data_IF_142573921027
#
_entry.id   IF_142573921027
#
_cell.length_a   1.000
_cell.length_b   1.000
_cell.length_c   1.000
_cell.angle_alpha   90.00
_cell.angle_beta   90.00
_cell.angle_gamma   90.00
#
_symmetry.space_group_name_H-M   'P 1'
#
loop_
_entity.id
_entity.type
_entity.pdbx_description
1 polymer ?
#
# COMPACT_ATOMS: atom_id res chain seq x y z
N UNK A 1 -10.39 -6.90 -19.72
CA UNK A 1 -11.13 -6.61 -19.35
C UNK A 1 -11.39 -7.06 -17.61
N UNK A 2 -11.77 -5.44 -17.59
CA UNK A 2 -11.65 -6.04 -15.71
C UNK A 2 -13.42 -5.58 -15.12
N UNK A 3 -13.51 -6.74 -14.50
CA UNK A 3 -15.18 -6.63 -13.64
C UNK A 3 -15.17 -6.41 -12.32
N UNK A 4 -16.05 -5.64 -12.42
CA UNK A 4 -15.72 -5.50 -10.58
C UNK A 4 -17.97 -5.38 -10.77
N UNK A 5 -18.21 -6.34 -9.93
CA UNK A 5 -19.62 -6.01 -9.32
C UNK A 5 -19.84 -6.40 -7.55
N UNK A 6 -20.49 -5.39 -6.86
CA UNK A 6 -20.16 -5.09 -5.86
C UNK A 6 -21.88 -4.66 -5.35
N UNK A 7 -22.12 -5.25 -3.81
CA UNK A 7 -23.26 -4.46 -3.67
C UNK A 7 -22.43 -3.47 -2.34
N UNK A 8 -23.28 -2.55 -2.16
CA UNK A 8 -22.25 -1.35 -1.17
C UNK A 8 -23.13 -0.17 -0.29
N UNK A 9 -22.65 -0.46 0.58
CA UNK A 9 -23.59 0.59 1.89
C UNK A 9 -22.68 1.40 1.61
N UNK A 10 -23.93 2.58 1.12
CA UNK A 10 -23.21 3.78 0.71
C UNK A 10 -22.93 5.17 1.95
N UNK A 11 -23.53 4.67 2.90
CA UNK A 11 -22.95 5.27 4.29
C UNK A 11 -21.91 5.10 4.68
N UNK A 12 -21.89 3.83 5.13
CA UNK A 12 -20.31 3.72 5.21
C UNK A 12 -19.29 3.12 4.49
N UNK A 13 -19.46 3.38 3.13
CA UNK A 13 -18.34 3.81 2.31
C UNK A 13 -17.74 4.71 1.81
N UNK A 14 -18.81 6.22 2.45
CA UNK A 14 -18.43 7.52 1.91
C UNK A 14 -17.94 7.64 3.71
N UNK A 15 -18.17 7.27 4.62
CA UNK A 15 -17.39 7.34 6.06
C UNK A 15 -16.17 6.62 5.78
N UNK A 16 -15.91 5.89 5.49
CA UNK A 16 -14.23 5.33 5.91
C UNK A 16 -13.40 6.15 4.49
N UNK A 17 -14.36 6.53 3.20
CA UNK A 17 -13.24 7.13 2.06
C UNK A 17 -12.68 8.65 3.38
N UNK A 18 -13.51 8.98 3.67
CA UNK A 18 -13.19 10.32 4.62
C UNK A 18 -12.37 10.53 5.38
N UNK A 19 -12.24 9.10 6.25
CA UNK A 19 -11.38 8.67 7.33
C UNK A 19 -9.82 8.59 6.86
N UNK A 20 -9.74 7.82 5.93
CA UNK A 20 -8.61 7.05 5.08
C UNK A 20 -7.80 7.87 4.29
N UNK A 21 -8.29 8.75 3.81
CA UNK A 21 -7.22 9.66 2.81
C UNK A 21 -7.74 9.02 1.81
N UNK A 22 -8.06 8.09 1.30
CA UNK A 22 -8.01 7.10 -0.01
C UNK A 22 -9.19 5.94 0.17
N UNK A 23 -9.39 4.87 -0.83
CA UNK A 23 -9.92 3.77 -0.87
C UNK A 23 -10.10 3.04 0.58
N UNK A 24 -11.15 3.07 1.29
CA UNK A 24 -10.76 2.31 2.86
C UNK A 24 -10.52 0.74 2.83
N UNK A 25 -10.41 0.11 3.39
CA UNK A 25 -11.02 -1.23 3.37
C UNK A 25 -12.23 -1.78 3.14
N UNK A 26 -12.41 -2.00 1.94
CA UNK A 26 -14.25 -1.74 1.39
C UNK A 26 -14.97 -2.93 1.84
N UNK A 27 -15.87 -2.26 2.52
CA UNK A 27 -16.56 -2.90 3.11
C UNK A 27 -18.04 -3.76 2.37
N UNK A 28 -17.63 -3.39 0.83
CA UNK A 28 -18.67 -4.25 -0.03
C UNK A 28 -18.35 -6.08 -0.53
N UNK A 29 -19.86 -6.32 -0.24
CA UNK A 29 -19.72 -7.71 -0.46
C UNK A 29 -19.12 -7.49 -2.63
N UNK A 30 -17.94 -7.69 -2.56
CA UNK A 30 -17.73 -7.60 -4.15
C UNK A 30 -17.08 -8.65 -4.72
N UNK A 31 -17.17 -8.76 -6.01
CA UNK A 31 -16.65 -10.09 -6.98
C UNK A 31 -15.80 -8.80 -7.83
N UNK A 32 -14.63 -9.15 -7.77
CA UNK A 32 -13.18 -8.48 -8.72
C UNK A 32 -12.75 -9.23 -9.64
N UNK A 33 -12.62 -8.78 -10.97
CA UNK A 33 -11.03 -9.56 -11.23
C UNK A 33 -10.03 -9.00 -10.74
N UNK A 34 -8.85 -9.90 -10.77
CA UNK A 34 -7.54 -9.38 -10.25
C UNK A 34 -7.13 -9.83 -11.56
N UNK A 35 -5.56 -10.07 -11.55
CA UNK A 35 -4.72 -10.57 -12.71
C UNK A 35 -5.04 -11.78 -13.48
N UNK A 36 -5.00 -11.41 -14.52
CA UNK A 36 -5.32 -12.53 -15.73
C UNK A 36 -6.41 -13.22 -15.77
N UNK A 37 -7.62 -12.33 -15.76
CA UNK A 37 -9.09 -12.97 -14.85
C UNK A 37 -9.52 -13.96 -14.52
N UNK A 38 -8.09 -13.83 -13.02
CA UNK A 38 -8.81 -14.75 -12.51
C UNK A 38 -10.32 -13.87 -10.75
N UNK A 39 -11.09 -14.19 -10.70
CA UNK A 39 -12.31 -13.51 -10.00
C UNK A 39 -11.85 -13.69 -8.17
N UNK A 40 -12.06 -12.88 -7.32
CA UNK A 40 -11.82 -12.74 -6.38
C UNK A 40 -12.83 -12.12 -5.64
N UNK A 41 -13.93 -12.79 -4.89
CA UNK A 41 -14.85 -12.53 -4.16
C UNK A 41 -14.13 -11.79 -2.48
N UNK A 42 -14.47 -10.41 -2.36
CA UNK A 42 -14.30 -10.12 -0.89
C UNK A 42 -15.54 -9.78 -0.13
N UNK A 43 -15.75 -10.09 1.29
CA UNK A 43 -16.86 -10.28 1.72
C UNK A 43 -16.50 -9.71 3.44
N UNK A 44 -16.79 -8.70 4.13
CA UNK A 44 -16.68 -8.49 5.25
C UNK A 44 -15.21 -8.96 5.70
N UNK A 45 -14.12 -8.35 4.97
CA UNK A 45 -12.73 -8.85 5.35
C UNK A 45 -12.14 -10.02 4.89
N UNK A 46 -13.35 -10.67 4.66
CA UNK A 46 -12.32 -11.94 4.24
C UNK A 46 -12.25 -12.29 2.48
N UNK A 47 -11.56 -12.61 1.80
CA UNK A 47 -11.58 -12.64 0.69
C UNK A 47 -11.44 -14.77 0.35
N UNK A 48 -12.55 -14.68 -0.91
CA UNK A 48 -12.76 -16.25 -1.23
C UNK A 48 -11.87 -16.42 -2.99
N UNK A 49 -11.36 -17.29 -3.00
CA UNK A 49 -10.87 -17.50 -4.24
C UNK A 49 -12.68 -17.94 -5.24
N UNK A 50 -12.81 -17.17 -6.41
CA UNK A 50 -13.63 -17.59 -7.28
C UNK A 50 -12.68 -18.41 -8.78
N UNK A 51 -12.85 -19.21 -9.50
CA UNK A 51 -12.84 -19.75 -10.07
C UNK A 51 -13.30 -19.01 -11.36
N UNK A 52 -11.99 -18.95 -12.38
CA UNK A 52 -12.22 -18.07 -13.73
C UNK A 52 -13.86 -18.45 -14.32
N UNK A 53 -13.71 -19.68 -14.41
CA UNK A 53 -15.38 -20.52 -15.10
C UNK A 53 -16.25 -20.00 -14.07
N UNK A 54 -16.30 -20.09 -12.82
CA UNK A 54 -17.43 -19.75 -11.98
C UNK A 54 -17.95 -18.27 -11.80
N UNK A 55 -16.61 -17.49 -12.18
CA UNK A 55 -16.62 -15.94 -11.87
C UNK A 55 -17.21 -15.48 -13.53
N UNK A 56 -16.51 -15.88 -14.60
CA UNK A 56 -18.07 -15.62 -15.67
C UNK A 56 -19.04 -15.88 -16.05
N UNK A 57 -19.10 -17.36 -15.17
CA UNK A 57 -20.59 -17.66 -15.02
C UNK A 57 -21.56 -16.77 -14.10
N UNK A 58 -21.26 -16.42 -13.11
CA UNK A 58 -21.66 -15.25 -12.12
C UNK A 58 -21.58 -13.87 -12.93
N UNK A 59 -20.88 -13.23 -13.53
CA UNK A 59 -20.91 -12.19 -14.28
C UNK A 59 -22.16 -12.30 -15.27
N UNK A 60 -22.09 -13.31 -16.01
CA UNK A 60 -23.16 -13.34 -16.90
C UNK A 60 -24.87 -13.35 -16.43
N UNK A 61 -24.86 -14.31 -15.19
CA UNK A 61 -26.08 -14.45 -14.44
C UNK A 61 -26.77 -13.19 -13.68
N UNK A 62 -25.80 -12.37 -13.57
CA UNK A 62 -26.03 -10.89 -12.57
C UNK A 62 -26.03 -9.80 -14.30
N UNK A 63 -25.66 -10.11 -15.55
CA UNK A 63 -25.74 -9.10 -16.88
C UNK A 63 -27.24 -9.72 -17.14
N UNK A 64 -27.70 -10.94 -16.93
CA UNK A 64 -29.29 -11.54 -17.15
C UNK A 64 -30.32 -10.83 -16.51
N UNK A 65 -29.83 -10.28 -15.60
CA UNK A 65 -31.20 -9.47 -14.30
C UNK A 65 -30.79 -8.03 -14.12
N UNK A 66 -30.09 -7.42 -15.11
CA UNK A 66 -29.50 -5.67 -15.18
C UNK A 66 -31.27 -4.94 -15.77
N UNK A 67 -31.60 -4.15 -15.41
CA UNK A 67 -32.66 -3.19 -15.98
C UNK A 67 -32.24 -2.68 -16.55
N UNK A 68 -30.83 -1.95 -17.15
CA UNK A 68 -30.35 -1.44 -17.54
C UNK A 68 -29.04 -0.79 -17.94
N UNK A 69 -28.69 -0.15 -18.82
CA UNK A 69 -27.01 0.16 -18.87
C UNK A 69 -27.04 1.83 -18.48
N UNK A 70 -25.94 2.35 -18.22
CA UNK A 70 -26.00 4.03 -18.18
C UNK A 70 -24.30 4.25 -18.88
N UNK A 71 -24.54 5.55 -19.17
CA UNK A 71 -23.18 6.03 -18.76
C UNK A 71 -22.67 6.83 -17.97
N UNK A 72 -21.45 6.92 -17.49
CA UNK A 72 -21.23 7.50 -16.35
C UNK A 72 -20.63 6.93 -15.39
N UNK A 73 -19.94 7.37 -14.01
CA UNK A 73 -19.64 6.13 -12.90
C UNK A 73 -21.07 6.31 -12.29
N UNK A 74 -21.14 4.97 -11.39
CA UNK A 74 -21.81 5.25 -9.89
C UNK A 74 -21.60 6.06 -9.14
N UNK A 75 -22.62 6.93 -8.80
CA UNK A 75 -22.62 7.70 -7.87
C UNK A 75 -22.06 7.91 -6.49
N UNK A 76 -21.32 8.63 -6.21
CA UNK A 76 -20.39 8.73 -4.76
C UNK A 76 -20.80 9.70 -3.75
N UNK A 77 -22.25 9.39 -3.48
CA UNK A 77 -23.38 9.88 -2.35
C UNK A 77 -23.29 9.07 -1.25
N UNK A 78 -24.17 9.79 -0.18
CA UNK A 78 -24.42 8.78 0.66
C UNK A 78 -26.08 8.25 0.11
N UNK A 79 -26.43 8.37 -0.59
CA UNK A 79 -27.84 7.98 -1.32
C UNK A 79 -27.61 7.86 -2.86
N UNK A 80 -28.24 6.95 -3.48
CA UNK A 80 -28.98 6.41 -4.44
C UNK A 80 -30.06 6.34 -4.68
N UNK A 81 -31.22 6.57 -5.89
CA UNK A 81 -32.39 6.51 -5.71
C UNK A 81 -32.95 6.26 -4.41
N UNK A 82 -33.00 7.62 -3.32
CA UNK A 82 -33.38 7.10 -2.45
C UNK A 82 -33.19 5.90 -1.51
N UNK A 83 -32.13 5.31 -1.46
CA UNK A 83 -31.57 4.50 -1.05
C UNK A 83 -29.89 4.61 -0.25
N UNK A 84 -29.77 4.54 0.70
CA UNK A 84 -28.44 4.38 1.43
C UNK A 84 -27.40 2.90 0.91
N UNK A 85 -28.10 2.48 0.23
CA UNK A 85 -27.40 0.77 -0.42
C UNK A 85 -27.79 1.01 -1.98
N UNK A 86 -26.66 0.24 -2.58
CA UNK A 86 -26.34 -0.07 -3.71
C UNK A 86 -25.63 -1.36 -4.65
N UNK A 87 -26.22 -1.85 -5.65
CA UNK A 87 -25.54 -2.85 -6.28
C UNK A 87 -24.87 -1.84 -7.50
N UNK A 88 -23.33 -1.94 -7.69
CA UNK A 88 -23.07 -1.49 -8.58
C UNK A 88 -22.46 -2.70 -9.49
N UNK A 89 -21.84 -2.29 -10.63
CA UNK A 89 -21.43 -3.08 -11.67
C UNK A 89 -20.89 -2.54 -12.50
N UNK A 90 -19.36 -2.61 -12.91
CA UNK A 90 -18.70 -1.99 -13.33
C UNK A 90 -18.10 -2.97 -14.46
N UNK A 91 -18.08 -3.07 -15.83
CA UNK A 91 -17.65 -3.87 -16.86
C UNK A 91 -16.83 -2.78 -17.46
N UNK A 92 -15.48 -3.17 -17.81
CA UNK A 92 -14.38 -2.55 -18.46
C UNK A 92 -13.86 -3.57 -19.48
N UNK A 93 -14.37 -3.44 -21.12
CA UNK A 93 -13.78 -4.03 -22.26
C UNK A 93 -13.78 -3.79 -23.62
N UNK A 94 -12.77 -3.56 -24.17
CA UNK A 94 -12.47 -3.03 -25.36
C UNK A 94 -12.15 -1.44 -25.26
N UNK A 95 -11.19 -0.95 -24.27
CA UNK A 95 -10.93 0.51 -23.60
C UNK A 95 -12.20 1.17 -23.44
N UNK A 96 -13.37 0.83 -23.14
CA UNK A 96 -14.67 0.93 -22.59
C UNK A 96 -15.16 0.86 -21.67
N UNK A 97 -15.74 1.61 -20.62
CA UNK A 97 -16.23 1.51 -19.40
C UNK A 97 -17.82 1.04 -19.51
N UNK A 98 -18.22 0.15 -18.91
CA UNK A 98 -20.31 0.13 -18.99
C UNK A 98 -20.52 0.29 -17.52
N UNK A 99 -21.63 0.47 -17.70
CA UNK A 99 -22.27 0.51 -16.20
C UNK A 99 -23.72 -0.08 -16.13
N UNK A 100 -24.22 -0.82 -15.14
CA UNK A 100 -25.27 -1.50 -15.56
C UNK A 100 -26.32 -1.19 -14.29
N UNK A 101 -27.39 -1.14 -14.22
CA UNK A 101 -28.29 -1.13 -13.27
C UNK A 101 -29.15 -2.07 -12.95
N UNK A 102 -29.08 -2.42 -11.32
CA UNK A 102 -29.31 -3.69 -10.90
C UNK A 102 -29.77 -3.56 -9.35
N UNK A 103 -30.91 -4.09 -8.70
CA UNK A 103 -31.66 -4.06 -7.78
C UNK A 103 -30.38 -4.56 -6.61
N UNK A 104 -30.14 -3.75 -5.61
CA UNK A 104 -29.21 -3.97 -4.57
C UNK A 104 -29.67 -5.31 -3.60
N UNK A 105 -31.02 -5.37 -3.47
CA UNK A 105 -31.23 -6.47 -2.19
C UNK A 105 -30.87 -8.22 -3.10
N UNK A 106 -31.39 -7.75 -4.35
CA UNK A 106 -30.90 -9.22 -5.15
C UNK A 106 -29.96 -9.24 -5.09
N UNK A 107 -28.69 -8.29 -5.50
CA UNK A 107 -27.13 -8.41 -5.53
C UNK A 107 -26.78 -8.50 -4.70
N UNK A 108 -27.05 -8.02 -3.51
CA UNK A 108 -26.62 -9.31 -1.92
C UNK A 108 -26.94 -10.35 -1.69
N UNK A 109 -28.04 -11.12 -2.56
CA UNK A 109 -28.39 -11.84 -1.90
C UNK A 109 -27.37 -12.87 -3.07
N UNK A 110 -27.30 -12.65 -4.39
CA UNK A 110 -26.44 -13.30 -5.37
C UNK A 110 -24.85 -13.29 -4.83
N UNK A 111 -24.26 -12.58 -4.12
CA UNK A 111 -23.47 -12.87 -3.71
C UNK A 111 -22.94 -13.44 -2.25
N UNK A 112 -23.99 -13.78 -1.52
CA UNK A 112 -23.72 -14.06 -0.75
C UNK A 112 -24.34 -15.25 -0.63
N UNK A 113 -24.99 -15.57 -1.67
CA UNK A 113 -24.91 -17.64 -2.12
C UNK A 113 -24.09 -18.19 -2.56
N UNK A 114 -22.99 -17.01 -3.45
CA UNK A 114 -21.78 -17.33 -4.02
C UNK A 114 -20.76 -17.60 -3.00
N UNK A 115 -20.87 -16.70 -2.17
CA UNK A 115 -20.00 -16.95 -0.77
C UNK A 115 -19.66 -18.19 -0.14
N UNK A 116 -21.23 -18.79 -0.28
CA UNK A 116 -21.68 -19.91 0.89
C UNK A 116 -21.42 -21.03 -0.09
N UNK A 117 -21.29 -20.79 -1.33
CA UNK A 117 -20.48 -22.23 -2.58
C UNK A 117 -19.36 -22.08 -2.03
N UNK A 118 -18.16 -21.07 -1.84
CA UNK A 118 -17.19 -20.98 -2.04
C UNK A 118 -16.51 -21.58 -0.84
N UNK A 119 -17.18 -21.72 0.59
CA UNK A 119 -16.75 -22.60 1.70
C UNK A 119 -15.61 -21.46 2.23
N UNK A 120 -14.71 -21.90 2.93
CA UNK A 120 -13.82 -20.81 3.71
C UNK A 120 -13.30 -20.11 3.42
N UNK A 121 -12.98 -19.13 3.51
CA UNK A 121 -11.87 -17.98 2.93
C UNK A 121 -10.43 -18.12 3.11
N UNK A 122 -10.16 -17.81 2.23
CA UNK A 122 -8.28 -17.39 2.03
C UNK A 122 -7.64 -17.18 3.03
N UNK A 123 -6.79 -17.92 3.78
CA UNK A 123 -5.58 -16.76 4.31
C UNK A 123 -4.83 -16.02 3.33
N UNK A 124 -4.20 -15.40 4.26
CA UNK A 124 -2.84 -14.41 3.97
C UNK A 124 -2.09 -15.42 2.30
N UNK A 125 -2.15 -16.45 2.76
CA UNK A 125 -0.81 -17.17 1.60
C UNK A 125 -1.61 -17.33 0.44
N UNK A 126 -2.99 -18.02 0.89
CA UNK A 126 -3.53 -18.83 -0.01
C UNK A 126 -4.53 -17.41 -1.06
N UNK A 127 -4.56 -16.30 -0.56
CA UNK A 127 -4.86 -15.28 -1.38
C UNK A 127 -3.89 -14.63 -1.83
N UNK A 128 -2.30 -14.51 -1.94
CA UNK A 128 -1.37 -14.12 -2.77
C UNK A 128 -1.28 -15.24 -3.94
N UNK A 129 -1.24 -16.38 -3.94
CA UNK A 129 -1.36 -17.23 -4.69
C UNK A 129 -1.84 -17.53 -5.58
N UNK A 130 -3.56 -17.13 -5.25
CA UNK A 130 -4.51 -16.88 -5.95
C UNK A 130 -4.40 -15.99 -7.22
N UNK A 131 -3.79 -14.54 -6.37
CA UNK A 131 -4.30 -13.66 -6.95
C UNK A 131 -3.06 -13.10 -7.90
N UNK A 132 -1.82 -13.88 -7.73
CA UNK A 132 -0.43 -14.00 -8.42
C UNK A 132 -0.33 -15.27 -9.57
N UNK A 133 -0.81 -16.03 -9.71
CA UNK A 133 -0.68 -17.15 -10.53
C UNK A 133 0.54 -17.23 -11.65
N UNK A 134 0.96 -18.01 -11.19
CA UNK A 134 2.22 -18.03 -12.04
C UNK A 134 2.00 -18.26 -13.91
N UNK A 135 2.19 -17.17 -14.50
CA UNK A 135 1.51 -17.55 -16.08
C UNK A 135 2.70 -18.68 -17.36
N UNK A 136 2.26 -18.67 -17.85
CA UNK A 136 3.25 -20.07 -18.71
C UNK A 136 4.31 -19.69 -19.23
N UNK A 137 5.48 -20.00 -19.06
CA UNK A 137 6.66 -19.20 -19.87
C UNK A 137 6.65 -19.73 -21.45
N UNK A 138 6.46 -18.78 -22.27
CA UNK A 138 5.76 -18.89 -23.75
C UNK A 138 7.45 -19.10 -24.74
N UNK A 139 7.24 -20.03 -25.55
CA UNK A 139 8.08 -20.73 -26.35
C UNK A 139 9.01 -19.82 -26.76
N UNK A 140 8.86 -18.43 -27.28
CA UNK A 140 9.77 -17.52 -27.47
C UNK A 140 9.31 -16.49 -26.62
N UNK A 141 10.49 -16.04 -25.58
CA UNK A 141 9.87 -15.03 -24.39
C UNK A 141 11.05 -13.74 -24.91
N UNK A 142 10.86 -12.57 -24.75
CA UNK A 142 11.92 -11.49 -24.39
C UNK A 142 12.04 -11.28 -22.64
N UNK A 143 13.27 -11.81 -22.36
CA UNK A 143 13.87 -11.70 -21.19
C UNK A 143 14.07 -10.79 -20.52
N UNK A 144 13.31 -10.31 -19.50
CA UNK A 144 13.75 -8.57 -19.33
C UNK A 144 14.76 -8.61 -17.55
N UNK A 145 14.45 -10.00 -16.89
CA UNK A 145 14.78 -9.09 -15.12
C UNK A 145 14.68 -10.85 -15.17
N UNK A 146 15.75 -11.17 -13.94
CA UNK A 146 15.71 -12.18 -13.37
C UNK A 146 16.31 -11.65 -12.08
N UNK A 147 15.49 -12.09 -10.45
CA UNK A 147 15.33 -11.14 -9.49
C UNK A 147 16.08 -12.11 -8.79
N UNK A 148 16.64 -12.36 -7.39
CA UNK A 148 16.93 -12.99 -6.32
C UNK A 148 17.22 -11.95 -5.29
N UNK A 149 15.83 -11.86 -4.30
CA UNK A 149 15.90 -10.71 -3.52
C UNK A 149 15.68 -11.28 -2.58
N UNK A 150 15.69 -10.41 -1.00
CA UNK A 150 15.23 -10.75 0.45
C UNK A 150 13.76 -9.95 0.45
N UNK A 151 13.24 -10.69 0.23
CA UNK A 151 11.29 -10.09 0.72
C UNK A 151 11.11 -9.71 1.81
N UNK A 152 11.29 -8.14 1.53
CA UNK A 152 10.94 -7.00 3.00
C UNK A 152 9.19 -6.61 3.41
N UNK A 153 8.59 -6.71 2.25
CA UNK A 153 7.29 -6.57 2.73
C UNK A 153 6.85 -5.04 2.34
N UNK A 154 5.30 -4.98 2.25
CA UNK A 154 4.84 -5.07 1.28
C UNK A 154 4.35 -4.76 0.17
N UNK A 155 5.27 -4.84 -1.06
CA UNK A 155 5.48 -4.07 -2.17
C UNK A 155 4.10 -5.14 -3.42
N UNK A 156 3.28 -6.05 -2.47
CA UNK A 156 1.91 -6.63 -2.77
C UNK A 156 0.69 -6.49 -2.42
N UNK A 157 0.48 -5.15 -1.42
CA UNK A 157 -0.15 -4.44 -1.18
C UNK A 157 -0.71 -3.54 -2.05
N UNK A 158 -2.23 -3.39 -1.96
CA UNK A 158 -2.31 -2.36 -2.83
C UNK A 158 -1.74 -1.27 -2.68
N UNK A 159 -1.27 -0.18 -3.33
CA UNK A 159 -0.35 0.87 -3.12
C UNK A 159 -0.42 1.99 -1.42
N UNK A 160 -1.91 2.06 -1.08
CA UNK A 160 -1.90 2.53 -0.13
C UNK A 160 -1.98 2.44 1.54
N UNK A 161 -1.23 1.84 1.44
CA UNK A 161 -1.63 1.35 2.79
C UNK A 161 -0.09 1.75 3.89
N UNK A 162 1.31 0.94 3.14
CA UNK A 162 2.28 0.90 3.86
C UNK A 162 3.62 1.49 3.50
N UNK A 163 4.10 2.88 3.81
CA UNK A 163 5.50 3.20 3.48
C UNK A 163 6.56 2.31 4.45
N UNK A 164 7.20 1.00 3.84
CA UNK A 164 7.65 0.55 4.69
C UNK A 164 9.29 1.39 4.59
N UNK A 165 9.76 1.50 6.31
CA UNK A 165 11.14 1.84 6.03
C UNK A 165 12.30 0.84 5.63
N UNK A 166 12.61 0.48 3.86
CA UNK A 166 14.09 0.28 3.88
C UNK A 166 13.98 -1.37 4.05
N UNK A 167 13.66 -2.08 3.38
CA UNK A 167 14.16 -3.34 2.97
C UNK A 167 15.68 -2.91 2.82
N UNK A 168 17.00 -3.95 3.85
CA UNK A 168 17.74 -3.97 2.92
C UNK A 168 17.88 -4.84 1.52
N UNK A 169 17.32 -4.34 0.21
CA UNK A 169 17.25 -4.98 -1.00
C UNK A 169 18.61 -5.77 -1.30
N UNK A 170 18.97 -6.85 -0.57
CA UNK A 170 19.75 -8.04 -1.13
C UNK A 170 19.86 -8.63 -3.06
N UNK A 171 19.79 -7.71 -3.41
CA UNK A 171 19.69 -7.75 -4.93
C UNK A 171 20.36 -8.45 -5.58
N UNK A 172 20.75 -9.68 -5.52
CA UNK A 172 21.25 -10.06 -7.01
C UNK A 172 20.40 -10.46 -8.28
N UNK A 173 20.64 -9.58 -8.97
CA UNK A 173 20.24 -9.79 -10.75
C UNK A 173 20.61 -9.73 -11.65
N UNK A 174 19.69 -9.94 -12.94
CA UNK A 174 20.43 -9.47 -14.50
C UNK A 174 19.07 -8.76 -14.63
N UNK A 175 19.88 -7.85 -15.33
CA UNK A 175 19.03 -6.71 -16.12
C UNK A 175 19.28 -6.99 -18.02
N UNK A 176 17.88 -6.06 -18.35
CA UNK A 176 18.19 -5.44 -19.76
C UNK A 176 18.35 -3.90 -19.47
N UNK A 177 19.34 -3.26 -20.29
CA UNK A 177 19.22 -2.16 -20.72
C UNK A 177 19.47 -1.77 -22.52
N UNK A 178 18.83 -1.12 -23.04
CA UNK A 178 18.51 -1.72 -24.18
C UNK A 178 18.91 -2.53 -25.00
N UNK A 179 19.78 -3.44 -25.81
CA UNK A 179 19.77 -4.77 -26.57
C UNK A 179 21.06 -5.49 -25.28
N UNK A 180 21.71 -4.51 -24.34
CA UNK A 180 22.64 -5.04 -23.50
C UNK A 180 22.17 -5.65 -22.05
N UNK A 181 22.71 -7.23 -21.82
CA UNK A 181 22.52 -7.39 -20.47
C UNK A 181 23.40 -7.10 -19.95
N UNK A 182 22.75 -7.08 -18.40
CA UNK A 182 23.83 -7.11 -17.16
C UNK A 182 23.67 -8.10 -16.23
N UNK A 183 24.35 -8.72 -15.50
CA UNK A 183 24.22 -9.00 -14.02
C UNK A 183 25.26 -8.84 -13.22
N UNK A 184 24.30 -8.58 -11.16
CA UNK A 184 24.93 -7.70 -10.71
C UNK A 184 24.66 -8.92 -9.39
N UNK A 185 25.70 -9.16 -8.79
CA UNK A 185 25.81 -9.89 -7.90
C UNK A 185 26.19 -9.38 -6.53
N UNK A 186 25.29 -9.74 -5.78
CA UNK A 186 26.06 -8.91 -4.02
C UNK A 186 26.63 -10.04 -3.25
N UNK A 187 27.56 -9.48 -2.95
CA UNK A 187 28.33 -10.12 -2.11
C UNK A 187 28.56 -9.05 -0.53
N UNK A 188 27.79 -9.16 0.47
CA UNK A 188 27.28 -8.35 1.42
C UNK A 188 27.12 -7.23 1.29
N UNK A 189 27.93 -5.88 1.78
CA UNK A 189 27.46 -4.54 1.11
C UNK A 189 27.89 -4.18 -0.54
N UNK A 190 29.04 -4.79 -1.13
CA UNK A 190 29.42 -5.02 -2.15
C UNK A 190 28.36 -5.73 -3.46
N UNK A 191 28.38 -4.68 -4.52
CA UNK A 191 27.70 -5.16 -5.88
C UNK A 191 28.93 -5.28 -7.01
N UNK A 192 28.92 -6.59 -7.52
CA UNK A 192 29.50 -6.49 -8.60
C UNK A 192 29.16 -6.59 -10.26
N UNK A 193 29.39 -6.23 -10.58
CA UNK A 193 28.48 -6.03 -11.65
C UNK A 193 29.52 -6.85 -13.15
N UNK A 194 28.82 -7.62 -14.04
CA UNK A 194 29.18 -8.07 -15.24
C UNK A 194 28.46 -7.80 -16.29
N UNK A 195 29.05 -7.31 -17.50
CA UNK A 195 28.46 -7.33 -19.05
C UNK A 195 28.08 -8.67 -19.27
N UNK A 196 27.27 -9.28 -19.67
CA UNK A 196 27.00 -10.14 -20.08
C UNK A 196 26.83 -10.36 -22.19
N UNK A 197 27.54 -11.13 -22.36
CA UNK A 197 28.22 -11.28 -23.77
C UNK A 197 26.87 -11.84 -24.23
N UNK A 198 26.32 -11.27 -25.37
CA UNK A 198 25.05 -11.91 -26.77
C UNK A 198 25.74 -13.15 -26.45
N UNK A 199 26.09 -13.91 -27.16
CA UNK A 199 26.50 -15.10 -27.15
C UNK A 199 26.37 -16.22 -26.01
N UNK A 200 25.87 -15.60 -24.86
CA UNK A 200 25.13 -16.16 -23.42
C UNK A 200 23.63 -16.58 -23.38
N UNK A 201 23.40 -15.53 -24.06
CA UNK A 201 21.78 -15.23 -24.08
C UNK A 201 20.96 -16.75 -24.26
N UNK A 202 21.35 -17.31 -25.06
CA UNK A 202 20.68 -18.68 -25.93
C UNK A 202 20.44 -19.35 -24.58
N UNK A 203 21.98 -19.97 -24.21
CA UNK A 203 22.08 -20.30 -22.73
C UNK A 203 21.04 -20.56 -21.58
N UNK A 204 21.48 -18.91 -20.98
CA UNK A 204 20.66 -18.50 -20.14
C UNK A 204 19.02 -18.15 -20.10
N UNK A 205 18.59 -18.51 -21.65
CA UNK A 205 16.85 -18.42 -21.95
C UNK A 205 16.41 -19.98 -21.48
N UNK A 206 18.24 -20.85 -22.00
CA UNK A 206 17.09 -22.38 -21.82
C UNK A 206 17.09 -22.82 -20.29
N UNK A 207 17.98 -22.10 -19.27
CA UNK A 207 18.05 -22.54 -17.96
C UNK A 207 17.27 -21.87 -16.85
N UNK A 208 16.37 -20.59 -17.82
CA UNK A 208 15.06 -19.56 -17.71
C UNK A 208 13.94 -21.18 -17.41
N UNK A 209 14.28 -21.37 -18.82
CA UNK A 209 12.96 -22.68 -19.18
C UNK A 209 13.06 -23.59 -18.07
N UNK A 210 14.11 -24.17 -17.85
CA UNK A 210 13.92 -24.92 -16.81
C UNK A 210 13.97 -25.01 -15.63
N UNK A 211 14.42 -23.56 -14.95
CA UNK A 211 13.53 -23.24 -13.89
C UNK A 211 12.04 -23.05 -13.38
N UNK A 212 11.46 -22.26 -15.07
CA UNK A 212 10.20 -21.96 -14.93
C UNK A 212 9.55 -23.27 -15.02
N UNK A 213 9.89 -24.81 -15.13
CA UNK A 213 9.03 -25.96 -15.13
C UNK A 213 8.30 -26.09 -13.39
N UNK A 214 9.37 -25.61 -12.44
CA UNK A 214 8.72 -26.10 -11.28
C UNK A 214 8.51 -24.70 -10.46
N UNK A 215 7.75 -24.29 -10.89
CA UNK A 215 7.80 -22.60 -10.44
C UNK A 215 7.07 -22.52 -9.00
N UNK A 216 7.91 -21.42 -8.14
CA UNK A 216 7.68 -21.07 -6.67
C UNK A 216 6.22 -20.77 -6.67
N UNK A 217 5.85 -20.50 -4.87
CA UNK A 217 4.47 -20.13 -4.97
C UNK A 217 5.00 -18.03 -4.67
N UNK A 218 4.14 -17.79 -4.93
CA UNK A 218 4.19 -16.67 -5.02
C UNK A 218 4.13 -15.43 -3.82
N UNK A 219 3.85 -16.08 -2.82
CA UNK A 219 3.70 -16.00 -1.97
C UNK A 219 5.07 -16.58 -1.04
N UNK A 220 5.64 -14.92 -0.18
CA UNK A 220 6.81 -15.08 0.65
C UNK A 220 6.44 -14.36 1.61
N UNK A 221 7.44 -15.15 3.00
CA UNK A 221 7.38 -14.66 4.35
C UNK A 221 8.19 -13.27 4.37
N UNK A 222 8.10 -12.26 5.01
CA UNK A 222 9.09 -11.58 5.24
C UNK A 222 9.84 -11.86 5.89
N UNK A 223 11.32 -11.20 5.53
CA UNK A 223 12.58 -12.08 5.96
C UNK A 223 13.14 -12.83 5.11
N UNK A 224 12.34 -13.49 4.34
CA UNK A 224 12.80 -14.82 3.33
C UNK A 224 12.69 -13.97 2.09
N UNK A 225 13.77 -15.04 1.50
CA UNK A 225 14.26 -14.74 0.18
C UNK A 225 13.21 -15.28 -1.12
N UNK A 226 12.92 -14.37 -2.03
CA UNK A 226 12.20 -14.22 -2.99
C UNK A 226 12.77 -14.31 -4.21
N UNK A 227 11.99 -14.97 -5.31
CA UNK A 227 12.93 -15.14 -6.54
C UNK A 227 11.98 -15.37 -7.58
N UNK A 228 12.20 -14.24 -9.04
CA UNK A 228 11.38 -14.77 -9.88
C UNK A 228 11.89 -14.31 -11.27
N UNK A 229 11.25 -14.63 -12.15
CA UNK A 229 11.66 -14.55 -13.44
C UNK A 229 11.08 -13.50 -14.46
N UNK A 230 11.10 -11.97 -14.72
CA UNK A 230 10.40 -10.96 -15.40
C UNK A 230 10.31 -11.44 -16.67
N UNK A 231 9.36 -11.25 -17.97
CA UNK A 231 9.15 -11.57 -19.34
C UNK A 231 8.26 -10.81 -19.69
N UNK A 232 8.64 -10.82 -21.21
CA UNK A 232 7.52 -9.94 -22.11
C UNK A 232 7.32 -8.37 -21.75
N UNK A 233 6.34 -7.67 -22.92
CA UNK A 233 6.53 -6.71 -22.72
C UNK A 233 5.16 -6.01 -21.63
N UNK A 234 4.43 -6.78 -21.12
CA UNK A 234 3.72 -6.21 -20.21
C UNK A 234 4.43 -6.83 -18.84
N UNK A 235 5.58 -7.27 -18.74
CA UNK A 235 6.92 -7.39 -17.52
C UNK A 235 5.68 -8.64 -16.35
N UNK A 236 5.33 -9.64 -17.32
CA UNK A 236 5.26 -11.10 -16.75
C UNK A 236 5.71 -11.65 -15.75
N UNK A 237 5.90 -12.22 -14.10
CA UNK A 237 6.47 -12.96 -13.43
C UNK A 237 6.15 -14.22 -13.37
N UNK A 238 7.16 -15.18 -13.10
CA UNK A 238 6.79 -16.39 -12.80
C UNK A 238 8.20 -16.61 -11.76
N UNK A 239 7.50 -17.10 -9.75
CA UNK A 239 8.07 -17.14 -8.96
C UNK A 239 8.88 -18.41 -8.87
N UNK A 240 10.12 -18.35 -8.54
CA UNK A 240 11.19 -19.51 -8.84
C UNK A 240 11.40 -19.80 -7.70
N UNK A 241 12.55 -20.79 -7.59
CA UNK A 241 12.56 -21.32 -6.02
C UNK A 241 14.13 -20.15 -6.14
N UNK A 242 14.54 -19.65 -5.13
CA UNK A 242 15.43 -18.67 -5.18
C UNK A 242 17.46 -19.73 -4.67
N UNK A 243 17.12 -20.39 -4.19
CA UNK A 243 18.82 -20.72 -4.19
C UNK A 243 19.32 -21.22 -5.74
N UNK A 244 18.09 -22.07 -7.10
CA UNK A 244 18.13 -22.26 -7.79
C UNK A 244 17.91 -20.89 -8.78
N UNK A 245 17.64 -19.88 -8.08
CA UNK A 245 17.57 -18.57 -9.37
C UNK A 245 19.25 -17.85 -8.65
N UNK A 246 19.35 -17.94 -7.39
CA UNK A 246 20.83 -17.46 -7.37
C UNK A 246 21.68 -17.96 -8.04
N UNK A 247 21.79 -19.51 -8.16
CA UNK A 247 22.34 -20.46 -8.83
C UNK A 247 22.84 -19.99 -10.38
N UNK A 248 21.73 -19.63 -11.19
CA UNK A 248 21.87 -18.99 -12.35
C UNK A 248 22.36 -18.06 -12.73
N UNK A 249 22.10 -17.32 -11.50
CA UNK A 249 22.61 -15.19 -11.54
C UNK A 249 23.96 -15.82 -10.84
N UNK A 250 24.89 -16.57 -10.37
CA UNK A 250 26.32 -16.98 -10.50
C UNK A 250 26.93 -17.46 -11.53
N UNK A 251 26.13 -18.33 -12.45
CA UNK A 251 26.82 -18.67 -13.18
C UNK A 251 26.55 -17.85 -14.40
N UNK A 252 25.80 -16.76 -14.43
CA UNK A 252 25.78 -15.99 -15.32
C UNK A 252 27.37 -15.23 -15.56
N UNK A 253 27.04 -14.43 -14.02
CA UNK A 253 28.55 -13.56 -14.01
C UNK A 253 29.59 -14.61 -14.24
N UNK A 254 29.94 -15.86 -14.26
CA UNK A 254 30.99 -16.53 -14.20
C UNK A 254 31.44 -16.37 -15.26
N UNK A 255 30.51 -16.57 -16.21
CA UNK A 255 30.52 -16.88 -17.74
C UNK A 255 30.83 -15.13 -18.59
N UNK A 256 30.95 -13.70 -17.58
CA UNK A 256 30.07 -12.73 -17.93
C UNK A 256 31.59 -11.74 -17.99
N UNK A 257 31.58 -10.71 -18.62
CA UNK A 257 32.36 -10.26 -18.49
C UNK A 257 32.93 -9.10 -17.12
N UNK A 258 33.39 -8.81 -16.24
CA UNK A 258 33.73 -8.08 -15.18
C UNK A 258 33.57 -6.55 -15.54
N UNK A 259 32.82 -5.50 -15.21
CA UNK A 259 32.39 -4.36 -15.49
C UNK A 259 33.01 -3.68 -14.23
N UNK A 260 32.25 -3.46 -13.30
CA UNK A 260 32.62 -2.82 -12.29
C UNK A 260 32.25 -3.45 -10.54
N UNK A 261 33.02 -2.87 -9.38
CA UNK A 261 32.41 -3.00 -8.20
C UNK A 261 31.48 -2.05 -7.58
N UNK A 262 30.85 -1.68 -7.36
CA UNK A 262 30.17 -0.84 -6.09
C UNK A 262 29.85 -0.75 -5.17
N UNK A 263 29.46 -0.32 -4.05
CA UNK A 263 29.29 -0.20 -2.67
C UNK A 263 27.99 0.29 -2.86
N UNK A 264 27.00 -0.50 -1.68
CA UNK A 264 25.86 -0.04 -1.49
C UNK A 264 25.35 1.04 -0.49
N UNK A 265 25.20 2.11 -0.75
CA UNK A 265 25.15 3.41 -0.27
C UNK A 265 23.81 2.85 0.84
N UNK A 266 24.20 2.15 1.60
CA UNK A 266 23.11 2.35 2.82
C UNK A 266 22.47 3.83 3.59
N UNK A 267 23.21 4.94 3.92
CA UNK A 267 22.52 6.25 4.01
C UNK A 267 22.05 7.00 3.38
N UNK A 268 21.71 6.70 1.92
CA UNK A 268 21.02 6.78 1.12
C UNK A 268 19.34 6.41 0.99
N UNK A 269 19.61 5.22 2.05
CA UNK A 269 18.49 4.45 2.28
C UNK A 269 17.73 4.63 3.94
N UNK A 270 19.14 5.09 5.04
CA UNK A 270 18.75 5.36 5.90
C UNK A 270 18.72 6.65 6.48
N UNK A 271 17.69 8.37 6.09
CA UNK A 271 17.42 9.31 6.65
C UNK A 271 17.59 9.63 8.15
N UNK A 272 17.53 8.50 9.15
CA UNK A 272 17.39 8.53 10.54
C UNK A 272 18.24 9.75 11.33
N UNK A 273 20.06 10.04 10.62
CA UNK A 273 21.21 10.36 11.16
C UNK A 273 21.47 11.12 10.56
N UNK A 274 20.45 11.64 9.44
CA UNK A 274 20.72 13.32 8.42
C UNK A 274 20.58 14.73 10.01
N UNK A 275 21.91 14.70 10.14
CA UNK A 275 22.02 15.98 10.93
C UNK A 275 21.08 16.98 10.52
N UNK A 276 20.43 17.66 11.09
CA UNK A 276 19.54 18.77 10.32
C UNK A 276 19.99 19.67 10.35
N UNK A 277 20.08 20.37 8.70
CA UNK A 277 20.71 20.78 7.94
C UNK A 277 20.49 22.83 8.47
N UNK A 278 21.73 22.97 9.20
CA UNK A 278 22.20 23.99 9.97
C UNK A 278 21.47 24.65 10.97
N UNK A 279 21.62 24.22 12.12
CA UNK A 279 21.43 24.47 13.10
C UNK A 279 21.75 26.59 13.26
N UNK A 280 22.70 27.22 11.93
CA UNK A 280 23.35 28.17 11.61
C UNK A 280 21.62 29.07 11.12
N UNK A 281 20.90 28.41 10.60
CA UNK A 281 19.89 29.13 9.95
C UNK A 281 18.86 29.59 10.65
N UNK A 282 18.53 28.99 11.84
CA UNK A 282 17.61 28.99 12.99
C UNK A 282 18.56 30.43 13.85
N UNK A 283 19.85 30.15 14.32
CA UNK A 283 20.12 31.61 14.91
C UNK A 283 20.34 32.66 14.63
N UNK A 284 20.41 32.82 13.01
CA UNK A 284 19.71 33.61 11.98
C UNK A 284 18.64 34.46 12.49
N UNK A 285 17.15 33.41 12.21
CA UNK A 285 16.42 33.64 12.42
C UNK A 285 15.62 34.61 13.58
N UNK A 286 16.17 33.95 14.48
CA UNK A 286 16.00 34.43 15.93
C UNK A 286 16.32 35.62 16.20
N UNK A 287 18.09 36.02 15.65
CA UNK A 287 18.71 37.27 15.61
C UNK A 287 17.16 37.88 15.28
N UNK A 288 16.80 38.10 13.87
CA UNK A 288 16.46 39.01 13.39
C UNK A 288 15.44 39.02 13.80
N UNK A 289 14.50 38.12 14.61
CA UNK A 289 13.12 38.89 15.41
C UNK A 289 13.40 39.28 16.34
N UNK A 290 14.35 39.21 17.10
CA UNK A 290 14.39 40.20 18.34
C UNK A 290 15.29 41.56 17.77
N UNK A 291 15.58 41.74 16.63
CA UNK A 291 15.80 43.05 16.05
C UNK A 291 14.08 43.77 15.31
N UNK A 292 13.50 42.70 15.07
CA UNK A 292 11.85 43.51 14.60
C UNK A 292 11.40 43.90 15.94
N UNK A 293 11.12 42.83 16.65
CA UNK A 293 10.60 43.17 18.74
C UNK A 293 11.20 44.38 18.78
N UNK A 294 12.47 44.95 18.64
CA UNK A 294 13.07 46.28 19.21
C UNK A 294 12.46 47.49 18.34
N UNK A 295 11.86 47.34 17.22
CA UNK A 295 11.45 48.42 16.25
C UNK A 295 10.08 48.77 15.94
N UNK A 296 9.27 47.87 17.36
CA UNK A 296 7.72 47.82 17.30
C UNK A 296 7.40 48.61 18.13
N UNK A 297 8.61 48.91 19.45
CA UNK A 297 8.12 50.09 20.73
C UNK A 297 8.27 51.26 20.83
N UNK A 298 7.77 52.26 19.57
CA UNK A 298 7.78 53.01 19.07
C UNK A 298 6.62 53.46 18.43
N UNK A 299 5.23 53.38 18.28
CA UNK A 299 4.52 54.39 17.64
C UNK A 299 3.07 54.07 18.46
N UNK A 300 2.42 55.23 19.01
CA UNK A 300 1.38 55.48 19.90
C UNK A 300 0.03 55.60 19.62
N UNK A 301 -1.02 55.07 19.82
CA UNK A 301 -2.70 55.53 19.59
C UNK A 301 -3.45 54.87 18.86
N UNK A 302 -4.30 54.35 19.58
CA UNK A 302 -6.24 54.13 19.12
C UNK A 302 -6.81 53.40 18.06
N UNK A 303 -7.31 52.79 18.43
CA UNK A 303 -9.19 52.32 18.34
C UNK A 303 -9.44 51.19 18.75
N UNK A 304 -11.00 51.42 19.07
CA UNK A 304 -11.96 50.19 20.18
C UNK A 304 -11.62 49.20 18.97
N UNK A 305 -12.52 48.13 20.26
CA UNK A 305 -13.21 47.23 20.21
C UNK A 305 -14.05 46.82 18.82
N UNK A 306 -13.95 45.35 18.75
CA UNK A 306 -14.90 43.89 18.76
C UNK A 306 -14.77 43.17 18.52
N UNK A 307 -15.26 42.20 19.33
CA UNK A 307 -14.78 40.92 19.55
C UNK A 307 -14.93 39.38 19.03
N UNK A 308 -13.80 38.58 19.07
CA UNK A 308 -13.89 37.33 18.12
C UNK A 308 -13.56 36.62 19.57
N UNK A 309 -14.51 35.47 19.58
CA UNK A 309 -14.17 34.50 20.78
C UNK A 309 -13.18 33.33 19.88
N UNK A 310 -11.99 32.88 20.68
CA UNK A 310 -11.22 32.18 20.55
C UNK A 310 -11.52 31.03 21.48
N UNK A 311 -11.70 29.48 20.30
CA UNK A 311 -11.89 28.62 21.39
C UNK A 311 -10.71 28.17 22.61
N UNK A 312 -11.50 28.51 23.85
CA UNK A 312 -10.48 27.92 25.20
C UNK A 312 -9.83 26.96 25.43
N UNK A 313 -8.26 26.78 25.94
CA UNK A 313 -8.03 25.75 26.09
C UNK A 313 -8.08 25.18 27.26
N UNK A 314 -8.55 24.13 27.03
CA UNK A 314 -8.99 23.48 28.61
C UNK A 314 -7.99 23.34 29.60
N UNK A 315 -8.69 23.85 31.08
CA UNK A 315 -7.70 24.28 31.95
C UNK A 315 -7.55 23.04 32.61
N UNK A 316 -5.79 22.68 32.98
CA UNK A 316 -5.48 21.51 34.26
C UNK A 316 -5.39 22.13 35.46
N UNK A 317 -5.57 21.23 36.30
CA UNK A 317 -5.36 21.09 37.87
C UNK A 317 -4.10 20.04 37.93
N UNK A 318 -2.65 20.62 38.70
CA UNK A 318 -1.95 20.08 38.99
C UNK A 318 -1.82 19.48 39.92
N UNK A 319 -1.34 18.05 39.81
CA UNK A 319 -1.60 16.91 41.08
C UNK A 319 -0.32 17.04 41.87
N UNK A 320 0.87 18.06 41.08
CA UNK A 320 1.93 17.78 42.40
C UNK A 320 1.56 18.84 43.36
N UNK A 321 1.31 19.85 42.70
CA UNK A 321 1.38 21.01 44.22
C UNK A 321 -0.34 21.11 44.16
N UNK A 322 -1.21 20.48 43.61
CA UNK A 322 -2.50 21.21 43.83
C UNK A 322 -3.20 22.03 43.59
N UNK A 323 -2.68 23.32 42.87
CA UNK A 323 -3.19 24.16 42.05
C UNK A 323 -4.20 24.05 40.91
N UNK A 324 -5.26 24.65 41.14
CA UNK A 324 -6.18 24.16 39.67
C UNK A 324 -6.13 25.64 39.16
N UNK A 325 -6.81 25.35 37.71
CA UNK A 325 -6.70 26.17 36.81
C UNK A 325 -5.56 26.37 35.60
N UNK A 326 -4.88 25.75 35.80
CA UNK A 326 -3.77 25.49 34.96
C UNK A 326 -3.90 26.27 33.39
N UNK A 327 -3.69 26.81 32.79
CA UNK A 327 -3.59 27.32 31.03
C UNK A 327 -2.34 27.11 30.52
N UNK A 328 -0.98 26.91 31.54
CA UNK A 328 -0.34 26.54 30.33
C UNK A 328 0.25 24.99 30.51
N UNK A 329 1.01 24.75 29.27
CA UNK A 329 1.65 23.45 29.57
C UNK A 329 2.76 23.23 30.50
N UNK A 330 3.04 24.03 31.39
CA UNK A 330 3.77 23.93 33.11
C UNK A 330 2.71 24.79 33.67
N UNK A 331 3.04 24.02 34.92
CA UNK A 331 2.27 24.94 36.09
C UNK A 331 3.31 25.72 36.68
N UNK A 332 2.55 27.41 36.85
CA UNK A 332 3.42 28.16 36.83
C UNK A 332 4.00 28.34 38.78
N UNK A 333 3.36 27.30 39.47
CA UNK A 333 3.57 27.40 40.59
C UNK A 333 5.12 26.58 40.95
N UNK A 334 5.12 25.19 40.67
CA UNK A 334 6.07 24.40 40.60
C UNK A 334 6.38 24.11 39.47
N UNK A 335 6.38 24.60 38.23
CA UNK A 335 7.47 23.78 36.58
C UNK A 335 7.06 23.00 36.78
N UNK A 336 5.87 22.21 37.47
CA UNK A 336 5.17 20.46 37.01
C UNK A 336 4.57 20.56 35.62
N UNK A 337 4.89 19.46 34.54
CA UNK A 337 4.72 19.56 33.39
C UNK A 337 2.74 19.48 32.96
N UNK A 338 1.91 19.56 32.64
CA UNK A 338 0.41 18.86 32.31
C UNK A 338 0.58 17.60 32.12
N UNK A 339 -0.18 16.60 32.69
CA UNK A 339 -0.14 15.45 32.61
C UNK A 339 -0.22 15.08 31.05
N UNK A 340 0.73 14.48 30.52
CA UNK A 340 0.44 13.38 28.54
C UNK A 340 0.01 12.40 28.89
N UNK A 341 -1.92 12.82 28.95
CA UNK A 341 -2.63 11.77 28.70
C UNK A 341 -3.96 11.90 28.27
N UNK A 342 -4.72 11.40 27.53
CA UNK A 342 -6.17 11.09 27.36
C UNK A 342 -7.10 10.17 27.19
N UNK A 343 -7.87 10.02 27.60
CA UNK A 343 -8.88 8.58 27.38
C UNK A 343 -9.40 8.73 26.30
N UNK A 344 -9.45 7.84 26.09
CA UNK A 344 -9.78 6.98 24.34
C UNK A 344 -11.61 7.52 24.07
N UNK A 345 -12.42 7.79 23.37
CA UNK A 345 -13.51 8.55 23.33
C UNK A 345 -13.92 7.16 22.81
N UNK A 346 -13.55 6.10 22.20
CA UNK A 346 -13.88 5.17 21.89
C UNK A 346 -14.13 3.84 22.63
N UNK A 347 -13.39 3.79 23.15
CA UNK A 347 -13.30 2.32 24.46
C UNK A 347 -12.29 3.00 26.03
N UNK A 348 -12.74 4.17 26.07
CA UNK A 348 -12.25 4.57 27.76
C UNK A 348 -11.17 3.78 27.80
N UNK A 349 -10.13 3.47 27.40
CA UNK A 349 -8.84 3.39 27.77
C UNK A 349 -8.22 4.65 27.84
N UNK A 350 -7.38 5.06 29.09
CA UNK A 350 -6.44 5.65 29.29
C UNK A 350 -4.94 5.67 28.91
N UNK A 351 -4.55 6.54 28.01
CA UNK A 351 -3.33 6.53 27.05
C UNK A 351 -2.25 7.64 26.82
N UNK A 352 -1.27 7.25 26.66
CA UNK A 352 -0.28 8.36 26.53
C UNK A 352 0.72 8.86 24.77
N UNK A 353 0.23 8.21 24.21
CA UNK A 353 0.88 8.27 22.89
C UNK A 353 -0.09 8.71 22.07
N UNK A 354 0.36 9.03 20.75
CA UNK A 354 -0.45 9.36 19.54
C UNK A 354 -2.09 8.58 19.22
N UNK A 355 -1.85 7.35 19.71
CA UNK A 355 -2.74 6.09 19.05
C UNK A 355 -2.90 5.48 20.66
N UNK A 356 -4.79 4.95 20.93
CA UNK A 356 -4.59 3.96 21.83
C UNK A 356 -4.23 2.55 21.55
N UNK A 357 -3.73 2.39 22.67
CA UNK A 357 -3.31 1.10 22.51
C UNK A 357 -4.12 -0.19 23.12
N UNK A 358 -5.35 0.23 23.20
CA UNK A 358 -6.27 -0.72 23.19
C UNK A 358 -7.17 -0.99 21.69
N UNK A 359 -7.52 0.18 21.22
CA UNK A 359 -8.01 0.15 19.68
C UNK A 359 -7.36 0.88 18.53
N UNK A 360 -6.24 1.47 18.65
CA UNK A 360 -5.21 2.08 17.68
C UNK A 360 -6.04 3.28 17.08
N UNK A 361 -7.31 3.72 17.86
CA UNK A 361 -8.23 5.12 17.71
C UNK A 361 -6.91 6.65 18.02
N UNK A 362 -7.05 7.40 17.08
CA UNK A 362 -6.23 8.69 16.78
C UNK A 362 -6.27 9.45 18.22
N UNK A 363 -5.98 10.04 18.62
CA UNK A 363 -6.00 11.26 20.23
C UNK A 363 -6.49 12.24 19.85
N UNK A 364 -7.63 13.05 20.46
CA UNK A 364 -8.17 14.18 20.20
C UNK A 364 -7.36 15.40 19.78
N UNK A 365 -6.11 15.36 20.48
CA UNK A 365 -5.09 16.15 20.06
C UNK A 365 -3.97 16.10 19.06
N UNK A 366 -4.31 15.71 17.90
CA UNK A 366 -3.81 14.55 16.67
C UNK A 366 -4.70 14.95 15.73
#
# INVERSE_FOLDING_TARGET
MSVYIAYRDLVNYQFQTTLCGGPPTNPDFRLATVKSGVYLLTCGNQDYAVTKERGEQFKEEVLSKATGSHDGYFPRGTEHNGKTTAAVIEIYEDNKTTWYDFDDELMLKMLTELKDELGEPLDRRGLINHCYPNPALPEEFELKTIYHQIYCGPDNTPPAVIRTMFPDTETSRLWSFGDEYFVVIREGLNEKKYKVPDSLIPDIKEKVRELCKDPAEAYVEPGKWESFIQFGKTKERIFTDPDKTLDLLNYIASNSEFDSTSQIDTKKYYPYNAQPANASGMMGIMGMMSMAQQQAANTNSNHMEETAAASAPGTWNCKACGKQGNTAQFCPECGAKKPDGWKCPMCGAFNTGKFCMECGSVGPDF
#
